data_IF_684400614433
#
_entry.id   IF_684400614433
#
_cell.length_a   1.000
_cell.length_b   1.000
_cell.length_c   1.000
_cell.angle_alpha   90.00
_cell.angle_beta   90.00
_cell.angle_gamma   90.00
#
_symmetry.space_group_name_H-M   'P 1'
#
loop_
_entity.id
_entity.type
_entity.pdbx_description
1 polymer ?
#
# COMPACT_ATOMS: atom_id res chain seq x y z
N UNK A 1 4.36 -9.96 19.79
CA UNK A 1 3.06 -10.05 18.48
C UNK A 1 3.57 -9.53 17.71
N UNK A 2 3.63 -10.00 16.25
CA UNK A 2 3.64 -9.02 15.34
C UNK A 2 2.91 -9.39 14.36
N UNK A 3 1.79 -8.11 13.77
CA UNK A 3 1.35 -8.54 12.28
C UNK A 3 2.09 -8.58 11.22
N UNK A 4 1.67 -9.66 10.94
CA UNK A 4 2.76 -9.91 9.64
C UNK A 4 1.80 -9.47 7.95
N UNK A 5 0.60 -9.45 7.85
CA UNK A 5 -0.31 -9.39 7.32
C UNK A 5 -1.64 -8.62 7.65
N UNK A 6 -2.27 -7.57 6.59
CA UNK A 6 -3.25 -7.23 6.40
C UNK A 6 -3.87 -7.04 5.09
N UNK A 7 -5.06 -6.55 5.45
CA UNK A 7 -6.06 -6.29 4.05
C UNK A 7 -6.64 -4.48 4.00
N UNK A 8 -5.82 -3.75 3.36
CA UNK A 8 -6.44 -2.36 3.12
C UNK A 8 -7.91 -2.34 2.20
N UNK A 9 -9.28 -2.61 2.85
CA UNK A 9 -10.25 -2.68 2.34
C UNK A 9 -10.29 -1.10 1.28
N UNK A 10 -10.51 -1.23 0.29
CA UNK A 10 -10.71 0.09 -0.46
C UNK A 10 -11.74 0.10 -1.56
N UNK A 11 -12.23 1.82 -1.95
CA UNK A 11 -13.26 1.42 -2.75
C UNK A 11 -12.97 1.27 -4.37
N UNK A 12 -11.67 1.37 -4.88
CA UNK A 12 -11.57 1.18 -6.24
C UNK A 12 -11.15 -0.74 -6.14
N UNK A 13 -10.04 -1.19 -5.15
CA UNK A 13 -9.26 -2.27 -4.87
C UNK A 13 -8.84 -2.17 -3.65
N UNK A 14 -8.64 -3.57 -2.77
CA UNK A 14 -8.28 -4.10 -1.96
C UNK A 14 -7.12 -4.12 -1.61
N UNK A 15 -5.84 -3.20 -0.71
CA UNK A 15 -4.28 -3.93 -0.62
C UNK A 15 -3.95 -4.91 0.21
N UNK A 16 -3.19 -5.67 -0.23
CA UNK A 16 -2.82 -6.96 0.61
C UNK A 16 -1.27 -6.07 0.98
N UNK A 17 -0.88 -5.81 2.05
CA UNK A 17 -0.10 -5.62 2.78
C UNK A 17 0.65 -6.47 3.65
N UNK A 18 1.98 -7.07 3.43
CA UNK A 18 2.98 -8.48 3.54
C UNK A 18 3.95 -7.68 4.24
N UNK A 19 4.82 -8.12 5.56
CA UNK A 19 5.78 -8.33 5.74
C UNK A 19 6.67 -8.57 5.08
N UNK A 20 7.95 -8.29 4.77
CA UNK A 20 9.06 -8.90 4.26
C UNK A 20 10.30 -9.05 4.82
N UNK A 21 11.91 -9.52 4.48
CA UNK A 21 12.42 -9.19 5.42
C UNK A 21 13.29 -7.93 5.91
N UNK A 22 13.03 -7.41 5.38
CA UNK A 22 13.51 -6.16 5.72
C UNK A 22 12.25 -4.15 5.52
N UNK A 23 11.02 -5.06 5.78
CA UNK A 23 10.19 -4.17 5.53
C UNK A 23 8.51 -4.49 4.61
N UNK A 24 8.18 -4.18 4.12
CA UNK A 24 6.65 -4.78 3.74
C UNK A 24 6.41 -4.03 2.34
N UNK A 25 5.54 -5.10 1.71
CA UNK A 25 5.02 -5.05 -0.06
C UNK A 25 3.91 -4.75 0.23
N UNK A 26 2.63 -3.42 -0.47
CA UNK A 26 1.73 -3.34 -0.71
C UNK A 26 1.46 -3.96 -2.03
N UNK A 27 0.46 -4.83 -2.50
CA UNK A 27 0.12 -5.40 -3.76
C UNK A 27 -1.27 -5.62 -3.71
N UNK A 28 -1.79 -5.50 -5.09
CA UNK A 28 -3.14 -5.67 -5.40
C UNK A 28 -3.69 -6.38 -6.17
N UNK A 29 -4.33 -7.43 -5.98
CA UNK A 29 -4.64 -8.48 -7.23
C UNK A 29 -5.02 -8.57 -8.55
N UNK A 30 -4.69 -9.09 -9.68
CA UNK A 30 -4.88 -8.61 -10.82
C UNK A 30 -4.97 -10.31 -11.51
N UNK A 31 -5.61 -10.09 -12.59
CA UNK A 31 -5.55 -11.25 -13.37
C UNK A 31 -5.07 -10.44 -15.28
N UNK A 32 -4.38 -11.91 -15.28
CA UNK A 32 -3.85 -12.38 -16.48
C UNK A 32 -4.40 -13.28 -17.17
N UNK A 33 -4.67 -13.28 -18.81
CA UNK A 33 -4.37 -14.54 -19.50
C UNK A 33 -3.49 -15.31 -19.31
N UNK A 34 -2.14 -15.17 -19.11
CA UNK A 34 -0.73 -15.94 -18.88
C UNK A 34 -0.94 -16.31 -17.57
N UNK A 35 -1.05 -15.67 -16.58
CA UNK A 35 -0.68 -16.00 -14.94
C UNK A 35 -1.87 -16.23 -14.29
N UNK A 36 -2.94 -16.21 -14.96
CA UNK A 36 -4.39 -16.29 -13.83
C UNK A 36 -4.15 -15.00 -13.06
N UNK A 37 -4.49 -15.49 -11.74
CA UNK A 37 -4.48 -14.48 -10.71
C UNK A 37 -3.43 -14.20 -9.78
N UNK A 38 -2.78 -13.35 -9.73
CA UNK A 38 -1.46 -13.44 -9.30
C UNK A 38 -1.22 -11.54 -8.45
N UNK A 39 -0.60 -11.50 -7.15
CA UNK A 39 -0.44 -10.55 -6.65
C UNK A 39 0.49 -9.52 -7.48
N UNK A 40 0.00 -8.42 -7.82
CA UNK A 40 1.07 -7.60 -8.41
C UNK A 40 1.51 -6.26 -7.18
N UNK A 41 2.69 -6.21 -6.98
CA UNK A 41 3.20 -5.24 -6.13
C UNK A 41 3.83 -3.84 -6.45
N UNK A 42 2.75 -2.84 -5.83
CA UNK A 42 2.45 -1.68 -6.25
C UNK A 42 3.40 -0.86 -5.44
N UNK A 43 3.78 -0.84 -4.27
CA UNK A 43 5.00 -0.50 -3.15
C UNK A 43 5.82 -1.75 -3.08
N UNK A 44 6.71 -1.01 -2.33
CA UNK A 44 8.02 -1.87 -1.51
C UNK A 44 8.22 -0.64 -0.21
N UNK A 45 8.14 -1.10 0.92
CA UNK A 45 7.97 -0.05 2.09
C UNK A 45 9.42 -0.54 2.97
N UNK A 46 10.80 -0.04 2.89
CA UNK A 46 11.78 -0.78 3.29
C UNK A 46 12.01 0.22 4.77
N UNK A 47 12.59 -0.25 5.66
CA UNK A 47 12.72 0.04 6.80
C UNK A 47 14.18 1.25 6.97
N UNK A 48 14.98 1.30 6.09
CA UNK A 48 15.52 2.13 6.30
C UNK A 48 15.67 3.42 5.45
N UNK A 49 14.60 3.58 4.62
CA UNK A 49 14.07 4.45 3.97
C UNK A 49 13.38 6.21 4.63
N UNK A 50 13.52 6.97 4.56
CA UNK A 50 13.32 8.15 4.83
C UNK A 50 11.63 8.04 4.91
N UNK A 51 10.81 8.89 6.28
CA UNK A 51 9.39 8.68 6.29
C UNK A 51 8.76 9.28 5.06
N UNK A 52 9.19 10.32 4.30
CA UNK A 52 9.10 11.11 3.31
C UNK A 52 8.79 10.61 2.11
N UNK A 53 9.46 9.37 1.83
CA UNK A 53 9.79 8.59 0.80
C UNK A 53 8.70 7.53 1.16
N UNK A 54 8.30 6.72 2.13
CA UNK A 54 7.59 6.13 2.81
C UNK A 54 6.10 6.66 2.17
N UNK A 55 6.25 8.03 2.75
CA UNK A 55 5.06 8.89 2.61
C UNK A 55 4.53 8.68 0.84
N UNK A 56 5.60 9.18 0.44
CA UNK A 56 4.93 9.32 -1.07
C UNK A 56 4.90 7.94 -1.90
N UNK A 57 5.38 6.64 -1.17
CA UNK A 57 4.60 5.60 -1.89
C UNK A 57 2.93 5.35 -1.20
N UNK A 58 2.73 5.60 0.22
CA UNK A 58 1.66 5.54 0.61
C UNK A 58 0.71 5.80 0.25
N UNK A 59 0.79 7.93 -0.43
CA UNK A 59 0.46 8.15 -1.33
C UNK A 59 -0.06 7.23 -3.01
N UNK A 60 0.66 6.86 -3.53
CA UNK A 60 0.68 5.73 -4.73
C UNK A 60 -0.65 4.59 -3.96
N UNK A 61 -0.34 3.93 -3.31
CA UNK A 61 -1.15 3.31 -2.22
C UNK A 61 -2.77 3.51 -2.10
N UNK A 62 -3.01 5.27 -1.79
CA UNK A 62 -3.52 5.77 -1.44
C UNK A 62 -4.89 5.81 -2.66
N UNK A 63 -3.91 5.96 -3.83
CA UNK A 63 -4.74 6.11 -5.00
C UNK A 63 -5.65 4.80 -5.11
N UNK A 64 -4.81 3.33 -5.45
CA UNK A 64 -5.69 2.24 -5.69
C UNK A 64 -7.10 1.83 -3.93
N UNK A 65 -6.86 2.40 -2.92
CA UNK A 65 -7.57 2.11 -1.89
C UNK A 65 -8.99 3.38 -2.03
N UNK A 66 -8.89 4.44 -2.41
CA UNK A 66 -9.67 5.37 -2.17
C UNK A 66 -10.17 6.01 -4.22
N UNK A 67 -9.48 5.55 -4.81
CA UNK A 67 -9.18 6.28 -6.18
C UNK A 67 -8.98 7.47 -6.30
N UNK A 68 -8.58 8.07 -8.12
CA UNK A 68 -7.70 8.95 -8.19
C UNK A 68 -9.04 10.04 -8.51
N UNK A 69 -8.91 11.60 -7.76
CA UNK A 69 -9.31 12.75 -8.40
C UNK A 69 -9.12 12.88 -10.10
N UNK A 70 -10.12 14.10 -10.24
CA UNK A 70 -9.48 15.14 -11.74
C UNK A 70 -7.97 14.99 -11.90
N UNK A 71 -6.93 15.43 -11.08
CA UNK A 71 -5.59 15.84 -11.06
C UNK A 71 -4.69 14.11 -11.47
N UNK A 72 -5.57 12.97 -11.23
CA UNK A 72 -4.87 11.82 -10.91
C UNK A 72 -3.76 11.84 -9.65
N UNK A 73 -3.99 12.43 -8.61
CA UNK A 73 -4.11 12.43 -7.34
C UNK A 73 -5.01 11.19 -6.06
N UNK A 74 -4.66 10.64 -5.25
CA UNK A 74 -5.28 9.95 -4.42
C UNK A 74 -6.54 11.02 -3.93
N UNK A 75 -7.44 10.29 -3.83
CA UNK A 75 -9.36 10.94 -3.65
C UNK A 75 -9.40 10.88 -2.12
N UNK A 76 -8.14 11.46 -1.75
CA UNK A 76 -7.86 10.88 0.06
C UNK A 76 -7.13 12.66 0.16
N UNK A 77 -7.58 13.04 1.52
CA UNK A 77 -7.27 13.99 2.85
C UNK A 77 -5.89 13.24 2.72
N UNK A 78 -4.87 14.67 3.36
CA UNK A 78 -3.42 14.03 3.92
C UNK A 78 -3.26 13.19 4.89
N UNK A 79 -4.61 13.33 6.08
CA UNK A 79 -4.80 12.27 7.30
C UNK A 79 -4.90 10.83 6.81
N UNK A 80 -5.93 10.89 5.75
CA UNK A 80 -6.13 9.90 5.12
C UNK A 80 -5.00 9.08 4.27
N UNK A 81 -4.17 9.51 3.77
CA UNK A 81 -2.81 9.15 3.01
C UNK A 81 -2.04 8.92 4.35
N UNK A 82 -2.02 9.62 5.36
CA UNK A 82 -1.37 9.17 6.97
C UNK A 82 -1.62 7.93 7.56
N UNK A 83 -3.12 7.49 7.82
CA UNK A 83 -3.97 6.18 7.97
C UNK A 83 -3.45 5.13 7.11
N UNK A 84 -3.10 4.79 6.06
CA UNK A 84 -2.81 4.20 5.00
C UNK A 84 -1.24 3.95 5.20
N UNK A 85 -0.28 4.91 5.41
CA UNK A 85 0.90 4.69 5.89
C UNK A 85 1.25 3.97 7.08
N UNK A 86 0.29 4.80 7.98
CA UNK A 86 0.62 4.27 9.58
C UNK A 86 0.09 2.49 9.66
N UNK A 87 -0.58 2.08 8.91
CA UNK A 87 -1.02 0.84 8.83
C UNK A 87 0.10 0.07 7.92
N UNK A 88 0.44 0.19 7.13
CA UNK A 88 1.88 -0.01 6.86
C UNK A 88 3.48 -0.15 7.21
N UNK A 89 3.41 0.76 7.89
CA UNK A 89 4.34 0.75 8.86
C UNK A 89 4.30 0.16 10.00
N UNK A 90 3.12 -0.20 10.74
CA UNK A 90 2.60 -1.29 11.63
C UNK A 90 3.87 -2.41 11.24
N UNK A 91 3.18 -2.92 9.53
CA UNK A 91 3.31 -4.06 9.07
C UNK A 91 5.10 -4.19 8.78
N UNK A 92 5.60 -3.80 8.62
CA UNK A 92 6.70 -3.10 7.95
C UNK A 92 8.07 -3.23 9.09
N UNK A 93 7.51 -2.60 10.24
CA UNK A 93 8.03 -2.33 11.25
C UNK A 93 9.37 -0.95 11.77
N UNK A 94 8.68 0.32 11.23
CA UNK A 94 8.89 1.37 10.99
C UNK A 94 8.33 2.72 11.22
#
# INVERSE_FOLDING_TARGET
>A
MKIKHIVIEGSEEDITVRATADGATASVVRMSRAQGRFDNVIAEFRRDESREARYAKAAEVAKHVYGRDRRGQAAATNSMVHDVLNEIERIAGC
#
